data_IF_457781054406
#
_entry.id   IF_457781054406
#
_cell.length_a   1.000
_cell.length_b   1.000
_cell.length_c   1.000
_cell.angle_alpha   90.00
_cell.angle_beta   90.00
_cell.angle_gamma   90.00
#
_symmetry.space_group_name_H-M   'P 1'
#
loop_
_entity.id
_entity.type
_entity.pdbx_description
1 polymer ?
#
# COMPACT_ATOMS: atom_id res chain seq x y z
N UNK A 1 -41.65 6.50 9.97
CA UNK A 1 -40.46 6.83 8.87
C UNK A 1 -39.00 7.70 9.83
N UNK A 2 -39.21 8.14 10.70
CA UNK A 2 -38.15 9.29 11.41
C UNK A 2 -36.80 8.00 11.78
N UNK A 3 -37.18 6.93 12.36
CA UNK A 3 -36.68 6.20 13.04
C UNK A 3 -35.04 5.15 11.83
N UNK A 4 -35.75 5.22 10.97
CA UNK A 4 -35.03 4.57 10.12
C UNK A 4 -33.47 5.91 9.72
N UNK A 5 -33.94 7.43 9.76
CA UNK A 5 -32.71 8.08 9.40
C UNK A 5 -31.84 8.88 10.61
N UNK A 6 -31.63 8.17 11.74
CA UNK A 6 -31.14 8.27 13.12
C UNK A 6 -30.68 7.04 12.94
N UNK A 7 -31.01 5.98 12.86
CA UNK A 7 -29.88 4.70 12.72
C UNK A 7 -28.67 4.70 11.64
N UNK A 8 -29.13 5.48 10.00
CA UNK A 8 -28.12 5.81 9.05
C UNK A 8 -26.55 6.47 9.81
N UNK A 9 -27.13 7.84 10.67
CA UNK A 9 -26.13 8.76 10.87
C UNK A 9 -25.63 8.16 12.29
N UNK A 10 -25.40 6.74 12.63
CA UNK A 10 -25.28 6.31 13.67
C UNK A 10 -24.38 5.31 12.80
N UNK A 11 -24.72 4.57 12.52
CA UNK A 11 -23.99 3.85 11.56
C UNK A 11 -22.65 5.00 10.74
N UNK A 12 -22.97 5.72 10.50
CA UNK A 12 -21.88 6.83 9.23
C UNK A 12 -20.70 7.21 10.43
N UNK A 13 -21.13 7.60 11.62
CA UNK A 13 -20.10 7.97 12.75
C UNK A 13 -19.37 6.42 13.08
N UNK A 14 -19.55 5.80 13.22
CA UNK A 14 -18.53 4.30 13.59
C UNK A 14 -18.44 3.85 12.73
N UNK A 15 -18.86 4.36 11.13
CA UNK A 15 -17.87 3.64 10.21
C UNK A 15 -16.54 4.90 10.08
N UNK A 16 -17.25 6.02 10.60
CA UNK A 16 -15.80 6.80 10.14
C UNK A 16 -15.13 6.43 11.36
N UNK A 17 -15.01 6.12 12.38
CA UNK A 17 -14.01 5.48 12.79
C UNK A 17 -13.03 4.34 12.05
N UNK A 18 -13.39 3.83 11.00
CA UNK A 18 -12.53 3.40 10.78
C UNK A 18 -11.57 4.01 9.37
N UNK A 19 -9.89 4.11 9.39
CA UNK A 19 -9.34 4.45 8.84
C UNK A 19 -9.29 4.17 7.17
N UNK A 20 -10.38 3.51 6.55
CA UNK A 20 -10.22 3.37 4.98
C UNK A 20 -11.61 3.64 4.36
N UNK A 21 -11.90 4.68 3.85
CA UNK A 21 -12.71 5.63 3.15
C UNK A 21 -13.18 4.89 1.76
N UNK A 22 -12.61 3.90 1.21
CA UNK A 22 -12.79 2.88 0.66
C UNK A 22 -13.93 1.54 1.06
N UNK A 23 -13.54 1.44 2.15
CA UNK A 23 -14.66 0.48 2.70
C UNK A 23 -15.94 1.16 2.93
N UNK A 24 -15.61 2.76 3.86
CA UNK A 24 -17.10 3.03 3.55
C UNK A 24 -17.86 3.43 2.52
N UNK A 25 -17.00 4.07 1.44
CA UNK A 25 -17.79 4.16 -0.13
C UNK A 25 -18.87 2.90 -0.18
N UNK A 26 -18.26 2.05 -0.02
CA UNK A 26 -18.71 0.49 -1.09
C UNK A 26 -20.11 0.34 -0.10
N UNK A 27 -19.53 0.24 1.28
CA UNK A 27 -20.72 0.37 2.26
C UNK A 27 -22.16 1.03 1.93
N UNK A 28 -22.09 1.98 1.66
CA UNK A 28 -22.50 3.44 1.17
C UNK A 28 -23.37 3.07 -0.03
N UNK A 29 -22.69 2.37 -0.81
CA UNK A 29 -23.56 1.69 -1.71
C UNK A 29 -24.63 0.36 -1.66
N UNK A 30 -23.85 -0.09 -1.03
CA UNK A 30 -24.66 -0.83 0.10
C UNK A 30 -26.14 -0.69 0.52
N UNK A 31 -26.13 -0.01 1.29
CA UNK A 31 -27.37 1.07 2.09
C UNK A 31 -28.22 1.31 0.46
N UNK A 32 -27.68 2.35 -0.17
CA UNK A 32 -28.48 2.90 -1.32
C UNK A 32 -28.70 1.73 -1.86
N UNK A 33 -28.21 0.82 -2.43
CA UNK A 33 -29.04 -0.34 -3.18
C UNK A 33 -30.55 -0.58 -2.51
N UNK A 34 -30.20 -1.19 -0.98
CA UNK A 34 -31.27 -1.06 0.26
C UNK A 34 -32.10 -0.63 0.61
N UNK A 35 -32.27 1.59 -0.08
CA UNK A 35 -32.45 2.23 0.56
C UNK A 35 -34.71 2.07 0.71
N UNK A 36 -35.22 2.33 1.82
CA UNK A 36 -36.18 1.69 2.21
C UNK A 36 -36.28 0.52 2.73
N UNK A 37 -35.22 -0.37 2.77
CA UNK A 37 -35.41 -2.12 3.54
C UNK A 37 -34.53 -1.50 4.69
N UNK A 38 -34.74 -2.71 6.38
CA UNK A 38 -34.17 -2.73 7.25
C UNK A 38 -32.96 -3.30 7.12
N UNK A 39 -32.03 -2.80 6.73
CA UNK A 39 -30.32 -3.77 6.06
C UNK A 39 -29.78 -4.66 7.67
N UNK A 40 -30.43 -4.58 8.95
CA UNK A 40 -30.16 -5.55 9.86
C UNK A 40 -31.19 -6.76 9.80
N UNK A 41 -32.15 -6.83 8.75
CA UNK A 41 -32.95 -7.97 8.78
C UNK A 41 -32.80 -8.90 7.25
N UNK A 42 -31.25 -8.22 6.88
CA UNK A 42 -31.32 -8.78 5.15
C UNK A 42 -30.98 -10.60 5.27
N UNK A 43 -30.65 -11.28 4.57
CA UNK A 43 -30.33 -12.52 4.81
C UNK A 43 -29.42 -12.61 3.86
N UNK A 44 -28.37 -13.55 3.77
CA UNK A 44 -27.32 -14.10 3.44
C UNK A 44 -27.59 -14.01 1.85
N UNK A 45 -28.89 -14.47 1.37
CA UNK A 45 -29.38 -14.34 -0.32
C UNK A 45 -29.31 -13.37 -0.78
N UNK A 46 -29.89 -12.14 0.09
CA UNK A 46 -30.10 -10.95 -0.56
C UNK A 46 -28.59 -10.35 -0.34
N UNK A 47 -27.92 -10.33 0.39
CA UNK A 47 -26.37 -9.92 0.02
C UNK A 47 -25.85 -10.80 -1.30
N UNK A 48 -25.87 -11.64 -1.05
CA UNK A 48 -25.55 -12.47 -2.87
C UNK A 48 -26.19 -11.74 -3.52
N UNK A 49 -27.24 -11.33 -3.78
CA UNK A 49 -28.57 -10.93 -4.97
C UNK A 49 -27.61 -9.62 -5.39
N UNK A 50 -27.02 -8.62 -4.55
CA UNK A 50 -26.58 -7.21 -4.44
C UNK A 50 -24.77 -7.54 -5.08
N UNK A 51 -24.54 -8.57 -4.48
CA UNK A 51 -23.05 -8.90 -5.06
C UNK A 51 -23.43 -9.31 -6.43
N UNK A 52 -24.49 -10.29 -6.80
CA UNK A 52 -24.29 -10.40 -8.23
C UNK A 52 -25.07 -9.60 -9.30
N UNK A 53 -25.54 -8.45 -8.46
CA UNK A 53 -25.79 -7.39 -9.56
C UNK A 53 -24.92 -6.38 -9.60
N UNK A 54 -23.81 -6.23 -8.87
CA UNK A 54 -22.49 -5.89 -8.86
C UNK A 54 -21.64 -6.61 -9.71
N UNK A 55 -21.53 -7.82 -9.91
CA UNK A 55 -20.78 -8.91 -10.99
C UNK A 55 -21.27 -8.96 -12.19
N UNK A 56 -22.58 -8.64 -12.53
CA UNK A 56 -23.06 -8.99 -14.07
C UNK A 56 -23.37 -7.68 -14.30
N UNK A 57 -23.97 -7.11 -13.91
CA UNK A 57 -24.43 -5.39 -14.56
C UNK A 57 -23.31 -4.59 -14.15
N UNK A 58 -22.51 -4.39 -13.53
CA UNK A 58 -21.54 -3.77 -13.12
C UNK A 58 -19.66 -4.07 -13.37
N UNK A 59 -19.84 -5.72 -13.83
CA UNK A 59 -18.71 -6.51 -14.43
C UNK A 59 -17.54 -6.03 -13.26
N UNK A 60 -17.83 -5.71 -12.18
CA UNK A 60 -16.58 -5.23 -11.54
C UNK A 60 -15.52 -6.42 -11.21
N UNK A 61 -14.53 -6.08 -10.77
CA UNK A 61 -13.53 -7.19 -10.60
C UNK A 61 -13.72 -7.88 -9.38
N UNK A 62 -12.97 -9.39 -9.49
CA UNK A 62 -12.88 -10.53 -8.22
C UNK A 62 -12.11 -9.41 -7.27
N UNK A 63 -11.25 -8.67 -7.34
CA UNK A 63 -10.99 -7.55 -6.05
C UNK A 63 -11.58 -6.76 -5.20
N UNK A 64 -12.69 -6.12 -6.46
CA UNK A 64 -13.76 -5.27 -6.07
C UNK A 64 -14.88 -5.87 -5.51
N UNK A 65 -15.57 -6.96 -6.14
CA UNK A 65 -16.07 -8.02 -5.25
C UNK A 65 -15.88 -8.73 -3.49
N UNK A 66 -14.53 -8.67 -3.70
CA UNK A 66 -14.04 -8.99 -1.99
C UNK A 66 -14.10 -7.81 -1.33
N UNK A 67 -13.67 -6.86 -1.74
CA UNK A 67 -14.05 -5.64 -1.15
C UNK A 67 -14.73 -5.02 -0.67
N UNK A 68 -16.12 -5.10 -1.47
CA UNK A 68 -17.57 -5.24 -1.29
C UNK A 68 -18.44 -6.02 0.10
N UNK A 69 -17.81 -7.48 -0.28
CA UNK A 69 -18.21 -8.70 0.66
C UNK A 69 -17.36 -8.31 1.88
N UNK A 70 -16.04 -7.63 1.92
CA UNK A 70 -15.31 -7.80 3.01
C UNK A 70 -15.64 -5.85 4.10
N UNK A 71 -16.19 -4.86 3.48
CA UNK A 71 -17.19 -3.94 3.73
C UNK A 71 -18.68 -4.69 4.52
N UNK A 72 -19.39 -4.99 4.19
CA UNK A 72 -20.54 -5.84 4.45
C UNK A 72 -20.26 -6.44 5.61
N UNK A 73 -19.33 -7.65 5.84
CA UNK A 73 -19.59 -8.36 6.62
C UNK A 73 -18.55 -7.77 7.61
N UNK A 74 -17.80 -6.71 7.41
CA UNK A 74 -17.10 -5.81 8.48
C UNK A 74 -18.52 -5.21 9.72
N UNK A 75 -19.37 -4.39 8.36
CA UNK A 75 -20.49 -3.95 8.86
C UNK A 75 -21.17 -4.99 10.18
N UNK A 76 -21.92 -6.30 10.12
CA UNK A 76 -22.46 -7.11 10.56
C UNK A 76 -21.42 -7.83 11.82
N UNK A 77 -20.46 -7.56 11.68
CA UNK A 77 -19.55 -8.66 12.38
C UNK A 77 -19.46 -7.37 13.72
N UNK A 78 -18.80 -5.94 13.18
CA UNK A 78 -18.43 -5.20 14.18
C UNK A 78 -19.38 -4.04 14.92
N UNK A 79 -20.81 -3.92 14.16
CA UNK A 79 -20.90 -2.60 14.05
C UNK A 79 -22.60 -3.27 15.32
N UNK A 80 -22.77 -4.28 14.06
CA UNK A 80 -24.39 -5.03 14.82
C UNK A 80 -24.13 -5.79 16.06
N UNK A 81 -22.74 -6.00 15.99
CA UNK A 81 -22.42 -7.41 17.12
C UNK A 81 -22.66 -8.82 16.23
N UNK A 82 -22.77 -9.37 15.22
CA UNK A 82 -23.25 -10.58 14.77
C UNK A 82 -22.43 -11.26 14.77
N UNK A 83 -22.50 -12.75 15.38
CA UNK A 83 -21.76 -13.85 15.44
C UNK A 83 -20.98 -14.15 14.33
N UNK A 84 -20.01 -14.24 13.86
CA UNK A 84 -18.52 -14.72 12.60
C UNK A 84 -19.24 -15.71 11.75
N UNK A 85 -20.06 -16.57 12.25
CA UNK A 85 -20.75 -17.96 11.60
C UNK A 85 -21.86 -17.62 10.75
N UNK A 86 -22.67 -16.06 11.22
CA UNK A 86 -23.32 -15.51 9.83
C UNK A 86 -23.34 -15.53 8.65
N UNK A 87 -22.26 -15.17 8.12
CA UNK A 87 -21.90 -15.04 6.88
C UNK A 87 -21.03 -15.85 6.19
N UNK A 88 -20.60 -16.94 6.46
CA UNK A 88 -19.95 -18.41 5.61
C UNK A 88 -20.69 -18.66 4.05
N UNK A 89 -22.16 -18.73 4.32
CA UNK A 89 -22.93 -18.30 3.26
C UNK A 89 -22.59 -17.24 1.82
N UNK A 90 -21.99 -16.48 2.38
CA UNK A 90 -21.60 -14.82 0.70
C UNK A 90 -20.39 -16.07 0.03
N UNK A 91 -21.17 -16.01 -1.15
CA UNK A 91 -20.30 -16.44 -1.66
C UNK A 91 -18.83 -15.54 -3.06
N UNK A 92 -17.40 -15.41 -2.41
CA UNK A 92 -16.97 -14.59 -2.71
C UNK A 92 -15.78 -15.40 -3.69
N UNK A 93 -15.65 -14.30 -4.44
CA UNK A 93 -14.88 -14.94 -6.12
C UNK A 93 -13.33 -15.37 -5.51
N UNK A 94 -12.87 -16.79 -5.92
CA UNK A 94 -11.53 -16.97 -5.47
C UNK A 94 -10.36 -16.74 -6.58
N UNK A 95 -9.99 -15.52 -5.90
CA UNK A 95 -8.45 -15.16 -5.97
C UNK A 95 -7.89 -15.88 -6.62
N UNK A 96 -7.12 -15.79 -8.13
CA UNK A 96 -6.22 -16.58 -8.34
C UNK A 96 -4.90 -15.55 -8.25
N UNK A 97 -4.31 -16.09 -6.82
CA UNK A 97 -2.63 -15.36 -6.73
C UNK A 97 -2.07 -15.68 -8.10
N UNK A 98 -1.98 -14.52 -9.02
CA UNK A 98 -0.39 -14.64 -10.05
C UNK A 98 0.68 -14.40 -9.35
N UNK A 99 1.67 -14.43 -9.84
CA UNK A 99 3.10 -14.55 -9.51
C UNK A 99 3.30 -13.14 -9.61
N UNK A 100 3.95 -11.97 -8.87
CA UNK A 100 4.45 -10.78 -8.68
C UNK A 100 5.13 -10.96 -9.87
N UNK A 101 4.46 -9.63 -10.77
CA UNK A 101 6.20 -9.14 -11.81
C UNK A 101 7.31 -8.99 -11.25
N UNK A 102 8.15 -9.10 -11.52
CA UNK A 102 9.55 -9.01 -11.21
C UNK A 102 10.28 -8.02 -12.31
N UNK A 103 10.63 -6.78 -11.95
CA UNK A 103 11.73 -6.39 -12.57
C UNK A 103 13.56 -6.86 -12.25
N UNK A 104 14.03 -7.20 -13.91
CA UNK A 104 15.45 -7.45 -14.00
C UNK A 104 16.18 -6.34 -13.72
N UNK A 105 17.70 -6.52 -12.97
CA UNK A 105 18.25 -5.83 -12.60
C UNK A 105 18.68 -4.62 -13.42
N UNK A 106 18.98 -4.75 -14.85
CA UNK A 106 19.42 -4.69 -15.61
C UNK A 106 18.06 -3.29 -16.40
N UNK A 107 16.73 -3.36 -16.17
CA UNK A 107 15.98 -2.80 -16.39
C UNK A 107 15.64 -1.69 -14.75
N UNK A 108 15.78 -2.04 -13.46
CA UNK A 108 16.23 -1.16 -12.65
C UNK A 108 16.95 -0.28 -13.14
N UNK A 109 18.21 -0.79 -13.38
CA UNK A 109 19.39 0.04 -13.96
C UNK A 109 19.17 0.99 -14.80
N UNK A 110 18.58 1.03 -15.69
CA UNK A 110 18.35 1.61 -16.83
C UNK A 110 16.75 2.51 -16.68
N UNK A 111 16.01 2.23 -15.56
CA UNK A 111 14.99 3.48 -14.72
C UNK A 111 15.93 4.50 -14.28
N UNK A 112 16.66 3.85 -13.50
CA UNK A 112 17.60 4.86 -12.67
C UNK A 112 18.19 5.68 -13.51
N UNK A 113 18.96 5.48 -14.08
CA UNK A 113 19.76 5.98 -15.33
C UNK A 113 19.43 7.64 -16.11
N UNK A 114 17.67 6.84 -16.43
CA UNK A 114 16.76 8.09 -16.96
C UNK A 114 16.27 8.84 -15.65
N UNK A 115 16.34 8.99 -14.86
CA UNK A 115 16.19 9.93 -13.83
C UNK A 115 17.24 10.85 -13.66
N UNK A 116 17.03 12.48 -14.12
CA UNK A 116 17.95 13.37 -14.04
C UNK A 116 17.85 14.24 -12.95
N UNK A 117 16.84 14.12 -12.15
CA UNK A 117 16.58 14.98 -11.11
C UNK A 117 17.16 14.04 -9.82
N UNK A 118 17.80 14.35 -9.15
CA UNK A 118 18.48 13.60 -8.23
C UNK A 118 17.71 13.48 -7.05
N UNK A 119 16.84 14.21 -6.64
CA UNK A 119 15.73 13.62 -5.62
C UNK A 119 14.42 12.33 -6.19
N UNK A 120 13.92 12.57 -7.11
CA UNK A 120 13.73 11.46 -8.05
C UNK A 120 14.10 10.35 -7.98
N UNK A 121 15.89 10.51 -8.10
CA UNK A 121 16.45 9.10 -8.19
C UNK A 121 16.78 8.09 -6.95
N UNK A 122 17.01 9.24 -6.26
CA UNK A 122 16.59 8.84 -5.04
C UNK A 122 15.84 7.99 -3.79
N UNK A 123 14.45 8.81 -4.32
CA UNK A 123 13.41 7.99 -4.20
C UNK A 123 13.05 6.61 -4.85
N UNK A 124 13.38 6.41 -6.16
CA UNK A 124 13.33 5.44 -6.54
C UNK A 124 14.13 4.18 -6.13
N UNK A 125 15.60 4.79 -6.12
CA UNK A 125 16.13 4.11 -5.59
C UNK A 125 16.43 3.53 -4.00
N UNK A 126 15.42 4.22 -3.13
CA UNK A 126 15.29 4.04 -1.95
C UNK A 126 13.98 2.88 -1.78
N UNK A 127 13.07 3.29 -2.71
CA UNK A 127 12.17 2.18 -2.83
C UNK A 127 12.51 0.34 -3.39
N UNK A 128 13.76 0.65 -4.12
CA UNK A 128 14.32 -0.69 -4.32
C UNK A 128 15.25 -1.26 -3.79
N UNK A 129 16.09 -0.65 -2.85
CA UNK A 129 17.33 -0.65 -2.34
C UNK A 129 16.68 -1.19 -0.85
N UNK A 130 16.20 -0.71 -0.36
CA UNK A 130 15.21 -0.73 0.96
C UNK A 130 14.05 -1.47 1.22
N UNK A 131 13.23 -1.29 -0.07
CA UNK A 131 12.18 -2.38 0.02
C UNK A 131 10.91 -1.26 0.67
N UNK A 132 10.86 -0.22 0.46
CA UNK A 132 9.67 0.42 1.14
C UNK A 132 8.35 0.37 0.12
N UNK A 133 7.50 0.57 0.94
CA UNK A 133 6.35 0.90 0.57
C UNK A 133 6.16 2.62 0.17
N UNK A 134 5.11 2.76 -0.87
CA UNK A 134 4.92 4.02 -1.61
C UNK A 134 4.56 5.02 -0.07
N UNK A 135 3.88 4.53 0.82
CA UNK A 135 3.58 5.48 1.92
C UNK A 135 4.45 5.72 2.82
N UNK A 136 5.22 4.61 2.98
CA UNK A 136 6.45 4.48 3.86
C UNK A 136 7.76 6.03 3.40
N UNK A 137 8.02 5.76 1.96
CA UNK A 137 8.65 6.51 1.40
C UNK A 137 8.64 8.17 1.64
N UNK A 138 7.06 8.60 1.39
CA UNK A 138 6.35 9.40 1.48
C UNK A 138 6.48 10.33 2.85
N UNK A 139 6.55 9.53 4.15
CA UNK A 139 6.23 9.28 5.34
C UNK A 139 7.63 9.50 5.58
N UNK A 140 8.62 9.44 5.27
CA UNK A 140 9.80 9.75 5.40
C UNK A 140 10.29 11.26 6.09
N UNK A 141 10.58 11.16 7.50
CA UNK A 141 11.66 12.43 7.97
C UNK A 141 12.73 12.33 7.76
N UNK A 142 14.05 13.47 7.56
CA UNK A 142 15.21 13.64 7.49
C UNK A 142 15.83 12.99 8.73
N UNK A 143 15.54 12.94 10.38
CA UNK A 143 15.85 12.15 11.15
C UNK A 143 15.83 10.86 11.21
N UNK A 144 14.58 10.63 10.23
CA UNK A 144 14.97 8.61 10.13
C UNK A 144 15.91 7.81 9.16
N UNK A 145 16.94 9.28 8.99
CA UNK A 145 18.18 9.24 8.21
C UNK A 145 19.30 8.82 9.13
N UNK A 146 19.75 7.51 9.57
CA UNK A 146 21.09 7.16 10.28
C UNK A 146 22.12 7.23 9.39
N UNK A 147 22.52 7.95 9.35
CA UNK A 147 23.84 8.27 9.03
C UNK A 147 25.37 7.72 9.25
N UNK A 148 25.45 7.51 10.54
CA UNK A 148 26.01 6.95 10.62
C UNK A 148 26.45 5.45 11.23
N UNK A 149 25.68 5.25 10.93
CA UNK A 149 24.82 3.77 11.18
C UNK A 149 24.57 3.14 10.10
N UNK A 150 24.35 3.93 8.89
CA UNK A 150 23.68 3.40 7.51
C UNK A 150 22.53 2.80 7.64
N UNK A 151 21.80 3.41 8.23
CA UNK A 151 20.54 2.64 8.62
C UNK A 151 19.23 4.00 8.04
N UNK A 152 17.65 3.43 7.84
CA UNK A 152 17.22 4.33 7.94
C UNK A 152 15.83 3.27 9.00
N UNK A 153 15.22 4.31 9.51
CA UNK A 153 14.27 3.95 10.52
C UNK A 153 12.73 4.53 9.48
N UNK A 154 12.01 3.15 9.29
CA UNK A 154 10.60 2.97 8.77
C UNK A 154 9.68 2.89 9.71
N UNK A 155 8.50 3.48 9.91
CA UNK A 155 7.28 3.63 10.60
C UNK A 155 6.53 3.02 9.85
N UNK A 156 5.74 1.27 10.04
CA UNK A 156 5.11 0.87 9.60
C UNK A 156 4.07 0.94 10.19
N UNK A 157 2.45 0.23 9.87
CA UNK A 157 1.29 0.37 10.04
C UNK A 157 1.31 -0.24 11.40
N UNK A 158 0.44 0.71 12.07
CA UNK A 158 0.02 0.35 13.86
C UNK A 158 1.67 0.65 14.84
N UNK A 159 2.20 1.65 14.06
CA UNK A 159 3.19 2.21 14.59
C UNK A 159 4.57 1.35 14.72
N UNK A 160 4.25 0.64 14.12
CA UNK A 160 5.72 -0.60 14.22
C UNK A 160 6.72 -0.08 13.63
N UNK A 161 7.95 0.17 14.39
CA UNK A 161 8.83 0.82 13.71
C UNK A 161 9.73 -0.21 13.16
N UNK A 162 10.68 -0.47 12.51
CA UNK A 162 11.66 -0.96 11.09
C UNK A 162 12.81 -0.50 11.02
N UNK A 163 13.95 -0.95 11.04
CA UNK A 163 14.89 -0.43 10.58
C UNK A 163 15.34 -1.06 9.19
N UNK A 164 16.09 -0.41 7.94
CA UNK A 164 16.56 -1.12 7.23
C UNK A 164 18.13 -0.76 6.89
N UNK A 165 18.84 -1.38 6.04
CA UNK A 165 19.71 -0.70 5.57
C UNK A 165 19.99 0.33 4.04
N UNK A 166 20.68 1.39 4.82
CA UNK A 166 21.24 2.16 3.60
C UNK A 166 22.00 1.92 3.04
N UNK A 167 22.49 2.20 1.73
CA UNK A 167 23.53 1.76 0.83
C UNK A 167 24.01 3.00 1.03
N UNK A 168 25.44 2.79 0.71
CA UNK A 168 26.58 4.22 0.43
C UNK A 168 26.47 5.34 -0.91
N UNK A 169 25.97 4.33 -1.34
CA UNK A 169 25.27 5.54 -2.66
C UNK A 169 24.24 5.86 -2.86
N UNK A 170 22.96 5.69 -2.08
CA UNK A 170 22.17 6.09 -1.80
C UNK A 170 22.08 7.41 -0.68
N UNK A 171 22.91 7.09 0.48
CA UNK A 171 23.39 8.61 1.10
C UNK A 171 23.98 9.33 0.62
N UNK A 172 25.24 9.06 0.01
CA UNK A 172 25.96 10.18 -0.93
C UNK A 172 25.18 10.82 -1.65
N UNK A 173 24.04 10.44 -2.48
CA UNK A 173 23.15 11.00 -3.58
C UNK A 173 22.17 11.72 -2.74
N UNK A 174 21.94 11.30 -1.37
CA UNK A 174 21.12 12.62 -0.80
C UNK A 174 21.87 13.76 0.20
N UNK A 175 23.28 13.03 0.34
CA UNK A 175 24.08 14.11 0.67
C UNK A 175 24.39 15.58 0.03
N UNK A 176 24.55 14.56 -1.37
CA UNK A 176 25.37 15.42 -2.11
C UNK A 176 23.88 16.89 -2.74
N UNK A 177 22.85 16.35 -2.60
CA UNK A 177 21.73 17.46 -2.69
C UNK A 177 21.86 18.46 -1.41
N UNK A 178 23.08 19.02 -1.88
CA UNK A 178 22.64 20.28 -0.51
C UNK A 178 22.31 21.65 -0.63
N UNK A 179 21.62 21.64 -1.76
CA UNK A 179 20.46 23.13 -2.18
C UNK A 179 19.39 22.37 -1.89
N UNK A 180 18.95 21.05 -1.19
CA UNK A 180 17.66 20.36 -1.30
C UNK A 180 17.42 20.10 0.71
N UNK A 181 17.34 21.43 1.37
CA UNK A 181 17.08 21.14 2.86
C UNK A 181 15.64 21.13 3.51
N UNK A 182 14.92 19.82 3.23
CA UNK A 182 13.83 19.55 3.54
C UNK A 182 13.77 19.95 5.33
N UNK A 183 12.33 20.67 5.18
CA UNK A 183 11.79 21.01 6.46
C UNK A 183 11.57 20.25 7.56
N UNK A 184 10.12 19.21 6.87
CA UNK A 184 8.85 18.30 7.11
C UNK A 184 9.45 16.93 6.61
N UNK A 185 9.47 16.57 5.64
CA UNK A 185 9.14 15.65 5.16
C UNK A 185 10.63 15.44 4.11
N UNK A 186 11.22 14.16 4.53
CA UNK A 186 12.14 13.80 3.70
C UNK A 186 12.29 14.24 2.09
N UNK A 187 11.04 13.64 1.79
CA UNK A 187 11.28 14.34 -0.02
C UNK A 187 9.53 15.37 -0.28
N UNK A 188 9.31 16.72 -0.10
CA UNK A 188 8.95 17.35 -0.03
C UNK A 188 8.50 17.65 -1.80
N UNK A 189 6.62 18.12 -1.87
CA UNK A 189 6.53 18.37 -2.98
C UNK A 189 7.21 20.03 -3.39
N UNK A 190 5.95 20.60 -3.90
CA UNK A 190 6.44 22.10 -4.98
C UNK A 190 6.34 22.75 -3.24
N UNK A 191 6.09 22.85 -2.37
CA UNK A 191 5.60 23.74 -1.36
C UNK A 191 6.36 23.18 -0.35
N UNK A 192 7.43 24.14 0.32
CA UNK A 192 8.16 23.85 1.43
C UNK A 192 7.29 22.81 2.77
N UNK A 193 7.60 22.24 3.37
CA UNK A 193 6.60 21.64 4.28
C UNK A 193 5.79 20.68 3.88
N UNK A 194 4.82 20.72 2.45
CA UNK A 194 4.33 19.79 1.84
C UNK A 194 4.73 18.07 1.59
N UNK A 195 3.81 17.29 2.07
CA UNK A 195 4.44 15.86 1.31
C UNK A 195 4.62 15.71 -0.14
N UNK A 196 5.49 15.17 -0.32
CA UNK A 196 5.32 14.70 -1.87
C UNK A 196 4.27 13.45 -2.13
N UNK A 197 3.48 13.88 -3.48
CA UNK A 197 2.72 13.73 -3.59
C UNK A 197 2.69 12.42 -4.67
N UNK A 198 1.69 11.20 -3.94
CA UNK A 198 2.01 9.52 -4.16
C UNK A 198 1.42 10.02 -5.84
N UNK A 199 0.70 10.89 -6.73
CA UNK A 199 0.17 10.73 -8.36
C UNK A 199 1.57 10.81 -8.66
N UNK A 200 2.38 12.47 -7.96
CA UNK A 200 3.53 12.64 -8.69
C UNK A 200 4.89 11.60 -9.12
N UNK A 201 4.88 10.99 -7.78
CA UNK A 201 6.10 9.90 -7.74
C UNK A 201 5.56 8.49 -8.85
N UNK A 202 4.05 8.64 -8.78
CA UNK A 202 4.07 7.70 -10.05
C UNK A 202 3.84 8.16 -11.53
N UNK A 203 3.98 9.16 -11.80
CA UNK A 203 4.37 9.97 -12.80
C UNK A 203 5.58 9.52 -13.16
N UNK A 204 6.38 10.58 -11.88
CA UNK A 204 7.94 10.03 -12.20
C UNK A 204 8.38 8.89 -12.97
N UNK A 205 7.71 8.01 -12.20
CA UNK A 205 8.43 6.38 -12.33
C UNK A 205 7.61 5.78 -14.12
N UNK A 206 6.36 6.56 -14.58
CA UNK A 206 5.89 5.71 -15.48
C UNK A 206 6.82 6.30 -16.28
N UNK A 207 7.16 7.85 -16.52
CA UNK A 207 8.65 8.28 -17.34
C UNK A 207 9.40 8.06 -17.54
N UNK A 208 10.12 7.26 -16.23
CA UNK A 208 11.42 6.95 -16.74
C UNK A 208 11.41 5.50 -16.75
N UNK A 209 10.40 4.84 -17.01
CA UNK A 209 9.82 3.50 -17.39
C UNK A 209 9.78 3.57 -19.14
N UNK A 210 9.37 4.88 -19.41
CA UNK A 210 9.41 4.70 -21.27
C UNK A 210 10.88 5.58 -21.30
N UNK A 211 10.94 6.43 -20.73
CA UNK A 211 12.54 6.45 -21.19
C UNK A 211 13.70 5.49 -20.84
N UNK A 212 13.03 4.67 -20.52
CA UNK A 212 14.04 3.22 -20.14
C UNK A 212 13.82 2.23 -21.51
N UNK A 213 13.14 2.42 -22.28
CA UNK A 213 12.59 2.10 -23.22
C UNK A 213 11.49 0.41 -22.73
N UNK A 214 11.00 0.44 -21.73
CA UNK A 214 10.80 -0.93 -21.04
C UNK A 214 8.78 -1.00 -21.13
N UNK A 215 8.73 -1.70 -22.29
CA UNK A 215 7.56 -1.95 -22.85
C UNK A 215 5.95 -2.73 -21.77
N UNK A 216 6.61 -3.37 -20.94
CA UNK A 216 5.37 -3.82 -20.23
C UNK A 216 4.69 -2.84 -18.97
N UNK A 217 3.81 -2.84 -18.31
CA UNK A 217 3.28 -1.74 -17.21
C UNK A 217 4.60 -2.19 -15.93
N UNK A 218 5.41 -1.11 -15.79
CA UNK A 218 5.65 -1.08 -14.63
C UNK A 218 5.22 -0.25 -13.29
N UNK A 219 4.84 -0.51 -12.04
CA UNK A 219 4.49 0.35 -10.73
C UNK A 219 5.44 0.30 -9.64
N UNK A 220 4.92 1.32 -8.55
CA UNK A 220 6.06 1.29 -7.42
C UNK A 220 6.33 0.18 -6.65
N UNK A 221 5.21 -1.09 -6.89
CA UNK A 221 5.10 -2.11 -5.93
C UNK A 221 6.20 -3.01 -6.97
N UNK A 222 6.30 -3.07 -7.89
CA UNK A 222 7.23 -3.82 -8.72
C UNK A 222 8.55 -3.85 -8.19
N UNK A 223 8.96 -2.53 -8.35
CA UNK A 223 10.18 -2.02 -7.11
C UNK A 223 10.63 -3.08 -6.32
N UNK A 224 10.01 -2.87 -5.20
CA UNK A 224 9.61 -3.33 -3.63
C UNK A 224 9.59 -5.07 -3.88
N UNK A 225 8.95 -5.50 -4.85
CA UNK A 225 8.66 -6.82 -5.28
C UNK A 225 10.30 -7.57 -5.59
N UNK A 226 11.02 -6.83 -6.51
CA UNK A 226 12.30 -6.98 -7.63
C UNK A 226 13.31 -7.04 -6.27
N UNK A 227 13.42 -6.05 -5.45
CA UNK A 227 14.50 -6.08 -4.43
C UNK A 227 14.13 -7.08 -3.87
N UNK A 228 12.91 -7.79 -3.10
CA UNK A 228 12.65 -9.02 -2.41
C UNK A 228 13.00 -10.23 -3.48
N UNK A 229 13.09 -10.07 -4.53
CA UNK A 229 13.08 -11.51 -5.25
C UNK A 229 14.47 -11.25 -5.36
N UNK A 230 15.43 -10.23 -5.65
CA UNK A 230 16.66 -10.12 -5.80
C UNK A 230 17.75 -10.36 -4.52
N UNK A 231 17.39 -10.27 -3.16
CA UNK A 231 17.58 -10.85 -2.10
C UNK A 231 17.50 -12.39 -1.97
N UNK A 232 16.59 -12.93 -2.24
CA UNK A 232 16.55 -14.04 -2.56
C UNK A 232 17.38 -14.95 -3.66
N UNK A 233 17.16 -14.27 -4.32
CA UNK A 233 18.67 -14.61 -5.53
C UNK A 233 19.73 -14.93 -5.14
N UNK A 234 20.19 -14.26 -4.10
CA UNK A 234 21.20 -13.50 -3.30
C UNK A 234 22.02 -14.88 -2.47
N UNK A 235 21.28 -15.99 -2.17
CA UNK A 235 21.02 -16.68 -1.35
C UNK A 235 20.71 -16.26 0.45
N UNK A 236 19.64 -15.07 0.14
CA UNK A 236 18.92 -14.69 1.54
C UNK A 236 18.12 -15.79 2.20
N UNK A 237 18.81 -16.45 3.34
CA UNK A 237 17.60 -16.91 4.12
C UNK A 237 15.86 -16.97 4.50
N UNK A 238 15.15 -17.92 4.19
CA UNK A 238 14.03 -18.06 4.06
C UNK A 238 13.14 -16.95 5.08
N UNK A 239 13.92 -17.65 6.45
CA UNK A 239 13.14 -16.82 7.70
C UNK A 239 13.93 -15.59 7.82
N UNK A 240 14.93 -15.00 7.25
CA UNK A 240 15.63 -13.48 7.49
C UNK A 240 14.79 -12.78 6.56
N UNK A 241 13.98 -13.41 4.97
CA UNK A 241 13.99 -12.55 3.71
C UNK A 241 12.19 -12.25 4.70
N UNK A 242 11.31 -13.34 5.42
CA UNK A 242 10.02 -13.13 6.01
C UNK A 242 10.37 -11.90 7.32
N UNK A 243 11.64 -12.01 8.04
CA UNK A 243 11.80 -10.67 8.80
C UNK A 243 11.83 -9.64 8.41
N UNK A 244 12.49 -9.13 6.87
CA UNK A 244 12.43 -8.18 6.10
C UNK A 244 10.72 -7.56 5.62
N UNK A 245 10.17 -8.49 5.99
CA UNK A 245 8.53 -8.33 4.98
C UNK A 245 8.11 -7.48 6.86
N UNK A 246 8.03 -8.13 7.79
CA UNK A 246 7.67 -8.15 9.08
C UNK A 246 7.53 -7.37 10.07
N UNK A 247 9.16 -7.67 10.77
CA UNK A 247 9.51 -6.98 11.41
C UNK A 247 11.29 -6.87 11.55
N UNK A 248 12.03 -6.43 11.06
CA UNK A 248 13.64 -6.96 11.23
C UNK A 248 13.86 -6.35 12.42
N UNK A 249 14.59 -7.17 13.17
CA UNK A 249 15.29 -6.96 14.47
C UNK A 249 16.60 -6.57 13.44
N UNK A 250 17.27 -5.27 14.25
CA UNK A 250 18.66 -4.91 14.11
C UNK A 250 19.68 -6.27 13.72
N UNK A 251 19.81 -6.88 14.50
CA UNK A 251 20.77 -8.28 14.26
C UNK A 251 20.76 -9.29 13.20
N UNK A 252 19.66 -8.95 12.39
CA UNK A 252 19.39 -10.64 11.40
C UNK A 252 19.72 -9.57 9.63
N UNK A 253 19.81 -8.05 10.02
CA UNK A 253 20.29 -7.47 8.86
C UNK A 253 21.78 -7.63 8.85
N UNK A 254 22.76 -7.13 9.67
CA UNK A 254 23.90 -7.23 9.38
C UNK A 254 24.28 -8.82 8.65
N UNK A 255 23.92 -9.69 8.91
CA UNK A 255 24.20 -11.14 8.01
C UNK A 255 23.83 -11.00 6.71
N UNK A 256 23.00 -10.33 6.03
CA UNK A 256 22.43 -10.13 4.20
C UNK A 256 24.00 -9.37 3.62
N UNK A 257 24.84 -8.27 4.38
CA UNK A 257 25.57 -7.31 3.66
C UNK A 257 26.72 -7.34 4.22
N UNK A 258 27.43 -8.45 5.02
CA UNK A 258 28.78 -8.55 4.84
C UNK A 258 28.81 -9.82 4.19
#
# INVERSE_FOLDING_TARGET
PEMSRGLGDVYKRQLQSLDNQDLQDLFQDFMEYYKGHNIDHLKVADINDYILYWVNEKKISVSQQNMRINAIKFYYEKVEGGKRQYYGGIIGAKEYKTLPEVLSRNEISRILSCLPNLKHHCMISLIYSVGLRRSELLSLIPKDIISERMLVRIMGKRKKCRYSLLSEKVLNEHEHNKEYRPKKWLFEGDSPGEQYSASALVKVLKEAVERAGIKHRVHVHMLRHSFATHLLEQGTDQELYRSCWDTMTLRQQVYIFM
#
